data_IF_487736151762
#
_entry.id   IF_487736151762
#
_cell.length_a   1.000
_cell.length_b   1.000
_cell.length_c   1.000
_cell.angle_alpha   90.00
_cell.angle_beta   90.00
_cell.angle_gamma   90.00
#
_symmetry.space_group_name_H-M   'P 1'
#
loop_
_entity.id
_entity.type
_entity.pdbx_description
1 polymer ?
#
# COMPACT_ATOMS: atom_id res chain seq x y z
N UNK A 1 5.90 72.19 13.88
CA UNK A 1 5.07 70.95 13.06
C UNK A 1 5.79 70.34 12.51
N UNK A 2 5.62 69.16 13.25
CA UNK A 2 6.65 67.79 12.36
C UNK A 2 5.30 66.80 12.31
N UNK A 3 6.08 66.58 11.24
CA UNK A 3 4.88 65.71 10.20
C UNK A 3 6.06 64.31 10.71
N UNK A 4 5.11 63.39 10.64
CA UNK A 4 5.57 61.61 10.64
C UNK A 4 4.73 61.10 9.82
N UNK A 5 5.77 60.05 9.35
CA UNK A 5 4.92 59.62 7.82
C UNK A 5 4.98 58.00 8.47
N UNK A 6 3.51 57.44 8.55
CA UNK A 6 3.30 56.08 8.61
C UNK A 6 3.83 55.23 7.45
N UNK A 7 4.29 54.11 7.33
CA UNK A 7 5.06 53.13 6.48
C UNK A 7 3.96 51.98 6.29
N UNK A 8 3.14 51.92 5.21
CA UNK A 8 2.32 50.73 5.43
C UNK A 8 3.41 49.56 4.38
N UNK A 9 3.44 48.29 5.16
CA UNK A 9 4.32 47.63 5.02
C UNK A 9 3.14 46.30 4.42
N UNK A 10 2.91 45.73 3.03
CA UNK A 10 2.11 45.12 2.31
C UNK A 10 3.03 43.88 2.52
N UNK A 11 2.36 43.29 3.16
CA UNK A 11 2.77 41.39 3.94
C UNK A 11 2.41 40.76 2.46
N UNK A 12 2.43 40.43 0.84
CA UNK A 12 2.51 39.47 -0.07
C UNK A 12 2.69 37.63 0.92
N UNK A 13 1.55 37.53 1.09
CA UNK A 13 1.00 36.33 1.24
C UNK A 13 1.15 35.58 -0.14
N UNK A 14 2.31 34.97 -0.62
CA UNK A 14 2.60 33.77 -1.18
C UNK A 14 1.94 32.39 -0.72
N UNK A 15 1.15 32.23 -1.93
CA UNK A 15 0.11 31.20 -1.49
C UNK A 15 0.97 29.95 -2.33
N UNK A 16 2.28 29.28 -1.36
CA UNK A 16 2.92 28.42 -2.65
C UNK A 16 2.33 27.37 -2.49
N UNK A 17 1.64 26.74 -4.05
CA UNK A 17 1.67 25.85 -4.45
C UNK A 17 2.34 24.91 -3.90
N UNK A 18 1.82 23.72 -3.20
CA UNK A 18 2.73 22.57 -2.75
C UNK A 18 3.50 21.98 -3.87
N UNK A 19 4.76 22.10 -4.38
CA UNK A 19 5.42 20.85 -5.09
C UNK A 19 5.27 19.74 -4.86
N UNK A 20 4.79 19.03 -5.43
CA UNK A 20 4.64 17.34 -4.27
C UNK A 20 6.35 17.26 -5.12
N UNK A 21 7.04 16.99 -3.83
CA UNK A 21 8.58 16.03 -4.14
C UNK A 21 8.01 14.94 -3.98
N UNK A 22 9.02 14.11 -4.89
CA UNK A 22 8.89 12.68 -5.80
C UNK A 22 9.29 11.61 -4.67
N UNK A 23 9.07 11.98 -2.69
CA UNK A 23 9.21 11.20 -1.98
C UNK A 23 8.00 11.02 -1.15
N UNK A 24 6.77 11.89 -1.43
CA UNK A 24 5.54 11.41 -0.81
C UNK A 24 4.23 10.48 -1.62
N UNK A 25 4.96 9.37 -2.33
CA UNK A 25 4.27 8.37 -3.03
C UNK A 25 4.84 6.97 -3.38
N UNK A 26 4.29 6.62 -3.62
CA UNK A 26 4.84 4.92 -4.23
C UNK A 26 5.60 4.99 -5.86
N UNK A 27 7.08 4.84 -5.44
CA UNK A 27 7.56 4.95 -6.35
C UNK A 27 7.10 4.26 -7.90
N UNK A 28 7.21 4.75 -8.81
CA UNK A 28 6.69 3.87 -10.26
C UNK A 28 7.10 2.19 -10.37
N UNK A 29 6.22 1.87 -10.13
CA UNK A 29 5.57 -0.35 -10.07
C UNK A 29 4.83 -1.05 -11.02
N UNK A 30 4.94 -1.38 -11.90
CA UNK A 30 4.04 -3.03 -12.53
C UNK A 30 3.69 -4.05 -11.50
N UNK A 31 2.44 -4.00 -11.49
CA UNK A 31 1.90 -5.24 -11.07
C UNK A 31 1.85 -5.02 -9.02
N UNK A 32 1.73 -3.92 -8.79
CA UNK A 32 1.26 -3.57 -7.38
C UNK A 32 -0.07 -4.15 -7.30
N UNK A 33 -0.92 -4.53 -6.35
CA UNK A 33 -2.32 -4.88 -5.81
C UNK A 33 -2.51 -3.40 -4.77
N UNK A 34 -4.33 -2.75 -5.59
CA UNK A 34 -4.96 -2.27 -4.88
C UNK A 34 -6.15 -2.73 -4.35
N UNK A 35 -6.39 -2.81 -2.88
CA UNK A 35 -7.60 -2.94 -2.67
C UNK A 35 -8.21 -1.25 -1.85
N UNK A 36 -9.75 -1.20 -1.31
CA UNK A 36 -10.53 -0.33 -0.85
C UNK A 36 -10.46 -1.06 0.41
N UNK A 37 -10.24 -0.26 1.79
CA UNK A 37 -10.58 -0.59 2.98
C UNK A 37 -11.74 1.01 3.54
N UNK A 38 -12.92 -0.19 3.41
CA UNK A 38 -13.89 0.91 3.38
C UNK A 38 -14.26 1.10 5.42
N UNK A 39 -13.70 0.67 5.79
CA UNK A 39 -13.34 1.05 7.61
C UNK A 39 -12.70 2.39 7.72
N UNK A 40 -11.56 2.06 7.29
CA UNK A 40 -10.77 3.59 7.57
C UNK A 40 -10.68 4.04 6.10
N UNK A 41 -11.73 3.80 5.64
CA UNK A 41 -11.69 5.15 4.07
C UNK A 41 -10.80 5.53 3.56
N UNK A 42 -9.75 3.82 3.19
CA UNK A 42 -8.64 4.35 2.63
C UNK A 42 -8.07 3.31 1.62
N UNK A 43 -7.56 3.61 0.38
CA UNK A 43 -6.76 2.35 -0.69
C UNK A 43 -5.37 2.19 -0.29
N UNK A 44 -5.62 0.95 0.01
CA UNK A 44 -4.31 0.09 0.27
C UNK A 44 -3.52 -0.48 -1.11
N UNK A 45 -2.42 -0.10 -1.36
CA UNK A 45 -0.98 -0.71 -2.34
C UNK A 45 -0.29 -1.48 -1.33
N UNK A 46 0.33 -2.76 -2.52
CA UNK A 46 0.95 -3.64 -1.56
C UNK A 46 1.87 -3.51 -2.84
N UNK A 47 3.35 -3.85 -2.75
CA UNK A 47 3.93 -4.70 -3.53
C UNK A 47 4.05 -3.57 -4.69
N UNK A 48 5.04 -5.05 -6.20
CA UNK A 48 5.12 -4.59 -6.89
C UNK A 48 6.35 -4.50 -7.10
N UNK A 49 6.75 -4.41 -8.68
CA UNK A 49 8.11 -4.20 -8.79
C UNK A 49 8.74 -3.28 -9.72
N UNK A 50 9.56 -2.54 -10.13
CA UNK A 50 10.50 -1.83 -10.69
C UNK A 50 11.20 -2.33 -11.89
N UNK A 51 11.60 -2.20 -12.82
CA UNK A 51 12.89 -2.64 -13.50
C UNK A 51 13.22 -1.37 -14.01
N UNK A 52 14.41 -1.40 -13.78
CA UNK A 52 15.65 -0.13 -14.43
C UNK A 52 17.17 -0.59 -13.82
N UNK A 53 17.50 -1.40 -14.87
CA UNK A 53 18.93 -2.27 -15.10
C UNK A 53 18.74 -3.04 -14.20
N UNK A 54 18.15 -3.90 -13.82
CA UNK A 54 17.41 -4.77 -12.56
C UNK A 54 16.51 -4.55 -11.96
N UNK A 55 15.48 -5.93 -11.77
CA UNK A 55 14.23 -5.70 -10.76
C UNK A 55 14.54 -5.76 -9.15
N UNK A 56 13.98 -4.44 -8.80
CA UNK A 56 13.60 -3.89 -7.30
C UNK A 56 12.09 -4.35 -7.36
N UNK A 57 12.19 -5.50 -6.47
CA UNK A 57 10.60 -5.83 -5.66
C UNK A 57 10.30 -5.25 -4.43
N UNK A 58 9.32 -4.85 -4.32
CA UNK A 58 8.80 -3.79 -3.46
C UNK A 58 7.93 -5.11 -2.43
N UNK A 59 7.79 -4.64 -0.84
CA UNK A 59 7.21 -5.67 0.02
C UNK A 59 6.76 -4.28 1.00
N UNK A 60 6.55 -3.11 0.79
CA UNK A 60 6.10 -1.51 1.44
C UNK A 60 4.67 -1.89 1.35
N UNK A 61 4.02 -1.52 2.05
CA UNK A 61 2.53 -1.29 2.06
C UNK A 61 2.00 0.53 1.91
N UNK A 62 1.45 0.93 0.90
CA UNK A 62 1.20 2.61 1.23
C UNK A 62 -0.77 2.97 1.15
N UNK A 63 -0.95 3.63 1.98
CA UNK A 63 -2.29 4.23 2.00
C UNK A 63 -2.50 5.34 1.25
N UNK A 64 -3.32 5.54 0.32
CA UNK A 64 -4.05 6.81 0.10
C UNK A 64 -5.66 7.32 0.57
N UNK A 65 -5.69 8.22 0.89
CA UNK A 65 -6.81 9.13 1.56
C UNK A 65 -7.13 9.91 0.33
N UNK A 66 -8.52 9.84 0.00
CA UNK A 66 -8.99 10.77 -1.18
C UNK A 66 -8.97 11.98 -1.00
N UNK A 67 -9.86 12.27 0.69
CA UNK A 67 -10.03 13.82 1.13
C UNK A 67 -8.83 14.71 1.28
N UNK A 68 -7.68 13.86 1.82
CA UNK A 68 -6.60 14.66 1.86
C UNK A 68 -5.71 14.78 0.49
N UNK A 69 -6.21 13.91 -0.28
CA UNK A 69 -5.03 13.76 -1.66
C UNK A 69 -3.79 13.18 -1.77
N UNK A 70 -3.34 12.08 -0.39
CA UNK A 70 -2.14 12.00 -0.01
C UNK A 70 -1.75 10.58 0.28
N UNK A 71 -0.85 10.45 0.00
CA UNK A 71 -0.08 8.77 -0.22
C UNK A 71 0.60 8.78 1.12
N UNK A 72 0.43 7.65 2.17
CA UNK A 72 1.15 7.94 3.67
C UNK A 72 1.70 5.87 3.27
N UNK A 73 3.10 5.90 3.59
CA UNK A 73 3.42 4.71 3.47
C UNK A 73 2.98 4.28 4.95
N UNK A 74 3.01 3.03 5.07
CA UNK A 74 2.52 2.40 6.13
C UNK A 74 3.76 1.00 7.05
N UNK A 75 4.88 1.91 7.94
CA UNK A 75 5.73 1.05 8.47
C UNK A 75 5.57 -0.26 8.77
N UNK A 76 6.07 -1.32 8.07
CA UNK A 76 5.21 -2.91 8.58
C UNK A 76 7.16 -3.41 8.82
N UNK A 77 6.54 -4.54 9.59
CA UNK A 77 7.58 -5.95 9.56
C UNK A 77 7.20 -7.45 9.80
N UNK A 78 7.92 -8.13 9.66
CA UNK A 78 7.63 -9.30 9.73
C UNK A 78 7.14 -10.31 8.28
N UNK A 79 6.87 -9.28 7.44
CA UNK A 79 5.73 -9.49 6.13
C UNK A 79 6.24 -10.16 5.10
N UNK A 80 5.59 -10.30 3.97
CA UNK A 80 6.26 -11.63 2.91
C UNK A 80 7.69 -10.29 2.33
N UNK A 81 8.24 -10.79 1.58
CA UNK A 81 9.21 -10.34 1.07
C UNK A 81 9.07 -10.23 -0.53
N UNK A 82 9.58 -8.90 -0.85
CA UNK A 82 9.53 -7.92 -2.00
C UNK A 82 8.73 -9.32 -2.94
N UNK A 83 7.96 -8.18 -4.06
CA UNK A 83 7.01 -9.35 -4.95
C UNK A 83 5.63 -8.44 -5.57
N UNK A 84 5.63 -9.28 -6.75
CA UNK A 84 4.39 -8.51 -7.46
C UNK A 84 4.14 -9.86 -8.01
N UNK A 85 2.55 -8.88 -8.81
CA UNK A 85 1.36 -10.18 -9.22
C UNK A 85 0.57 -11.08 -8.15
N UNK A 86 1.13 -10.92 -7.07
CA UNK A 86 0.50 -11.46 -5.77
C UNK A 86 -1.15 -10.79 -5.93
N UNK A 87 -1.57 -12.00 -5.20
CA UNK A 87 -3.21 -11.93 -4.83
C UNK A 87 -3.26 -11.01 -3.62
N UNK A 88 -3.91 -9.96 -3.67
CA UNK A 88 -4.20 -8.73 -2.00
C UNK A 88 -5.20 -8.98 -1.64
N UNK A 89 -5.69 -9.32 -0.63
CA UNK A 89 -7.32 -9.63 -0.61
C UNK A 89 -8.01 -9.06 0.69
N UNK A 90 -8.74 -8.04 0.43
CA UNK A 90 -9.58 -7.55 1.70
C UNK A 90 -10.93 -8.93 2.43
N UNK A 91 -10.60 -9.30 3.77
CA UNK A 91 -10.98 -9.62 4.74
C UNK A 91 -11.94 -8.46 5.41
N UNK A 92 -13.40 -8.75 5.02
CA UNK A 92 -14.18 -7.97 5.90
C UNK A 92 -14.56 -8.13 7.18
N UNK A 93 -14.26 -9.48 7.23
CA UNK A 93 -15.48 -9.78 8.96
C UNK A 93 -14.16 -9.35 9.73
N UNK A 94 -12.79 -9.76 8.81
CA UNK A 94 -11.77 -9.58 10.35
C UNK A 94 -10.96 -8.23 10.26
N UNK A 95 -11.32 -7.77 9.27
CA UNK A 95 -10.33 -6.40 8.76
C UNK A 95 -8.95 -6.87 8.28
N UNK A 96 -8.90 -7.55 8.04
CA UNK A 96 -7.42 -8.32 7.22
C UNK A 96 -6.94 -7.95 5.78
N UNK A 97 -6.11 -8.30 5.53
CA UNK A 97 -5.65 -8.40 4.06
C UNK A 97 -5.00 -10.17 3.94
N UNK A 98 -5.31 -10.27 3.05
CA UNK A 98 -5.06 -12.13 2.77
C UNK A 98 -3.66 -11.57 1.43
N UNK A 99 -2.32 -12.06 1.66
CA UNK A 99 -1.25 -12.14 0.46
C UNK A 99 -0.73 -13.45 0.24
N UNK A 100 -1.18 -13.66 -1.13
CA UNK A 100 -0.52 -15.33 -0.83
C UNK A 100 -0.04 -15.57 -1.92
N UNK A 101 1.13 -15.69 -1.98
CA UNK A 101 2.14 -16.17 -3.46
C UNK A 101 2.61 -14.88 -4.61
N UNK A 102 2.49 -14.85 -5.59
CA UNK A 102 3.42 -13.70 -6.24
C UNK A 102 4.61 -13.95 -7.11
N UNK A 103 4.95 -13.21 -7.92
CA UNK A 103 6.75 -13.16 -8.19
C UNK A 103 8.03 -12.63 -7.59
N UNK A 104 8.09 -13.31 -6.40
CA UNK A 104 9.66 -13.22 -5.90
C UNK A 104 10.67 -12.98 -6.80
N UNK A 105 11.70 -12.58 -6.11
CA UNK A 105 13.11 -12.95 -6.75
C UNK A 105 14.20 -13.94 -7.90
N UNK A 106 13.52 -14.71 -7.36
CA UNK A 106 14.48 -16.33 -7.61
C UNK A 106 13.04 -16.95 -8.66
N UNK A 107 11.76 -16.87 -7.86
CA UNK A 107 10.73 -17.73 -8.19
C UNK A 107 9.10 -17.43 -7.31
N UNK A 108 8.45 -18.21 -7.76
CA UNK A 108 6.92 -17.94 -7.23
C UNK A 108 7.09 -18.63 -5.41
N UNK A 109 6.30 -17.74 -5.08
CA UNK A 109 6.15 -18.29 -3.92
C UNK A 109 5.09 -18.86 -3.50
N UNK A 110 5.28 -19.68 -2.52
CA UNK A 110 3.77 -20.51 -1.78
C UNK A 110 3.64 -20.01 -0.69
N UNK A 111 3.98 -18.99 -0.17
CA UNK A 111 3.69 -18.57 1.32
C UNK A 111 2.14 -17.73 1.46
N UNK A 112 1.59 -17.73 2.44
CA UNK A 112 0.52 -17.14 2.54
C UNK A 112 0.58 -16.18 4.17
N UNK A 113 0.41 -15.16 3.88
CA UNK A 113 0.42 -13.86 5.23
C UNK A 113 -1.17 -13.55 5.67
N UNK A 114 -1.54 -12.93 6.56
CA UNK A 114 -2.27 -12.46 7.01
C UNK A 114 -1.81 -10.47 7.75
N UNK A 115 -2.09 -9.51 6.81
CA UNK A 115 -1.76 -8.15 7.89
C UNK A 115 -3.53 -8.01 8.56
N UNK A 116 -2.95 -7.69 9.81
CA UNK A 116 -4.12 -7.14 10.32
C UNK A 116 -3.51 -5.50 10.59
N UNK A 117 -4.93 -5.00 10.06
CA UNK A 117 -4.79 -3.60 9.73
C UNK A 117 -5.13 -2.71 10.40
N UNK A 118 -5.62 -2.90 11.72
CA UNK A 118 -5.79 -2.30 13.00
C UNK A 118 -4.71 -2.65 13.83
N UNK A 119 -4.23 -3.51 13.98
CA UNK A 119 -2.98 -4.08 14.95
C UNK A 119 -1.64 -3.65 14.07
N UNK A 120 -1.65 -3.00 12.83
CA UNK A 120 -0.29 -3.19 11.78
C UNK A 120 0.36 -4.35 12.26
N UNK A 121 -0.03 -6.20 11.87
CA UNK A 121 0.96 -6.65 12.13
C UNK A 121 0.72 -8.18 11.13
N UNK A 122 1.88 -8.70 10.66
CA UNK A 122 1.84 -9.34 9.94
C UNK A 122 1.31 -10.61 10.70
N UNK A 123 0.88 -12.17 10.33
CA UNK A 123 1.02 -13.31 10.72
C UNK A 123 0.92 -14.07 9.31
N UNK A 124 1.75 -14.97 9.08
CA UNK A 124 2.60 -15.81 8.33
C UNK A 124 1.11 -17.43 8.76
N UNK A 125 0.45 -17.38 7.71
CA UNK A 125 -0.44 -18.35 7.59
C UNK A 125 -0.15 -19.69 7.16
N UNK A 126 -0.46 -20.76 7.71
CA UNK A 126 0.15 -22.61 7.42
C UNK A 126 -0.92 -23.22 7.52
N UNK A 127 -1.84 -23.01 6.33
CA UNK A 127 -3.22 -23.91 6.00
C UNK A 127 -2.47 -25.58 5.40
N UNK A 128 -3.27 -26.13 5.91
CA UNK A 128 -3.31 -27.71 5.40
C UNK A 128 -4.45 -28.64 4.84
N UNK A 129 -4.26 -28.73 3.54
CA UNK A 129 -3.08 -28.62 2.60
C UNK A 129 -2.54 -27.16 2.19
N UNK A 130 -1.75 -26.56 2.38
CA UNK A 130 -0.78 -25.45 1.69
C UNK A 130 -1.20 -25.11 0.15
N UNK A 131 -2.04 -24.15 -0.36
CA UNK A 131 -2.18 -23.60 -2.11
C UNK A 131 -1.20 -24.01 -2.72
N UNK A 132 -0.39 -24.68 -3.76
CA UNK A 132 0.11 -24.26 -4.45
C UNK A 132 0.98 -22.87 -5.36
N UNK A 133 1.80 -22.77 -5.31
CA UNK A 133 2.51 -21.68 -5.65
C UNK A 133 1.63 -21.13 -7.13
N UNK A 134 0.84 -19.84 -7.08
CA UNK A 134 0.36 -19.15 -8.39
C UNK A 134 0.19 -17.96 -8.76
N UNK A 135 1.00 -16.89 -10.20
CA UNK A 135 0.93 -15.82 -10.00
C UNK A 135 -0.03 -15.55 -11.15
N UNK A 136 -1.25 -14.20 -11.06
CA UNK A 136 -1.84 -13.41 -11.61
C UNK A 136 -3.25 -13.67 -11.98
N UNK A 137 -3.23 -14.82 -10.63
CA UNK A 137 -4.85 -14.82 -10.51
C UNK A 137 -5.87 -13.80 -9.59
N UNK A 138 -7.18 -13.67 -10.18
CA UNK A 138 -8.19 -13.57 -9.97
C UNK A 138 -8.42 -14.03 -8.83
N UNK A 139 -8.83 -13.48 -7.84
CA UNK A 139 -9.14 -14.28 -6.38
C UNK A 139 -10.03 -12.98 -5.82
N UNK A 140 -11.43 -14.19 -5.27
CA UNK A 140 -12.58 -13.60 -4.50
C UNK A 140 -12.36 -13.72 -3.27
N UNK A 141 -13.00 -12.96 -2.24
CA UNK A 141 -13.31 -13.33 -1.05
C UNK A 141 -14.80 -13.81 -0.83
N UNK A 142 -15.06 -15.03 -0.30
CA UNK A 142 -16.59 -15.50 0.01
C UNK A 142 -17.02 -14.95 0.80
N UNK A 143 -17.40 -14.17 1.75
CA UNK A 143 -17.50 -13.52 2.93
C UNK A 143 -18.91 -14.80 3.57
N UNK A 144 -20.10 -15.28 2.49
CA UNK A 144 -20.57 -16.35 3.30
C UNK A 144 -19.95 -17.41 3.72
N UNK A 145 -18.94 -17.94 3.35
CA UNK A 145 -17.90 -19.56 3.83
C UNK A 145 -17.18 -19.33 4.39
N UNK A 146 -16.35 -17.41 4.72
CA UNK A 146 -15.55 -17.29 4.88
C UNK A 146 -13.75 -18.05 4.34
N UNK A 147 -14.38 -17.58 2.99
CA UNK A 147 -12.93 -18.82 2.06
C UNK A 147 -12.31 -17.58 0.89
N UNK A 148 -11.43 -17.91 0.37
CA UNK A 148 -10.67 -17.41 -0.73
C UNK A 148 -10.65 -18.30 -1.94
N UNK A 149 -11.38 -18.01 -3.24
CA UNK A 149 -11.50 -18.56 -4.26
C UNK A 149 -11.17 -18.16 -5.46
#
# INVERSE_FOLDING_TARGET
MKRTWVLLLLVLVLITVPQISATDSPSPRMGSRMIYDPVDQRVLLFGGSMYDNGYTLYNDIWSYRYETNTWTEIETSGGPSGRFNTPFIYDSDTHRIIVFSGFGANERSADMYSYDIEENTWTRLQPSPMPFARSDTSVVYDEKYDKII
#
